data_IF_876889533533
#
_entry.id   IF_876889533533
#
_cell.length_a   1.000
_cell.length_b   1.000
_cell.length_c   1.000
_cell.angle_alpha   90.00
_cell.angle_beta   90.00
_cell.angle_gamma   90.00
#
_symmetry.space_group_name_H-M   'P 1'
#
loop_
_entity.id
_entity.type
_entity.pdbx_description
1 polymer ?
#
# COMPACT_ATOMS: atom_id res chain seq x y z
N UNK A 1 27.91 15.41 -23.35
CA UNK A 1 27.91 15.19 -21.60
C UNK A 1 26.17 14.22 -21.65
N UNK A 2 25.67 13.72 -22.72
CA UNK A 2 24.37 13.40 -22.52
C UNK A 2 24.90 11.97 -22.62
N UNK A 3 26.22 11.17 -22.73
CA UNK A 3 26.35 9.64 -23.36
C UNK A 3 26.73 8.72 -21.56
N UNK A 4 27.13 9.65 -21.14
CA UNK A 4 27.49 8.76 -19.41
C UNK A 4 26.20 8.73 -18.57
N UNK A 5 25.07 9.50 -18.51
CA UNK A 5 23.57 9.40 -18.01
C UNK A 5 23.44 8.03 -18.22
N UNK A 6 22.76 7.82 -19.54
CA UNK A 6 22.49 6.19 -19.79
C UNK A 6 23.24 5.17 -19.55
N UNK A 7 24.62 5.30 -19.46
CA UNK A 7 25.03 3.86 -19.19
C UNK A 7 24.83 3.77 -17.55
N UNK A 8 24.87 4.96 -16.70
CA UNK A 8 24.76 4.77 -15.35
C UNK A 8 23.30 4.29 -14.79
N UNK A 9 22.11 4.63 -15.73
CA UNK A 9 20.70 3.79 -15.86
C UNK A 9 20.66 2.95 -15.81
N UNK A 10 21.40 2.28 -17.04
CA UNK A 10 21.42 0.69 -17.80
C UNK A 10 22.27 -0.03 -16.58
N UNK A 11 23.08 0.49 -15.99
CA UNK A 11 23.98 -0.13 -14.76
C UNK A 11 23.34 -0.65 -13.65
N UNK A 12 22.52 0.74 -13.26
CA UNK A 12 21.96 0.30 -11.84
C UNK A 12 20.50 -0.30 -12.71
N UNK A 13 19.91 -0.14 -13.28
CA UNK A 13 19.03 -1.50 -13.58
C UNK A 13 19.61 -2.65 -13.87
N UNK A 14 20.81 -3.21 -14.33
CA UNK A 14 21.02 -4.46 -14.24
C UNK A 14 21.30 -4.57 -12.90
N UNK A 15 21.84 -4.01 -11.84
CA UNK A 15 22.25 -4.89 -10.27
C UNK A 15 20.67 -4.71 -9.92
N UNK A 16 19.39 -3.71 -10.11
CA UNK A 16 18.36 -3.86 -9.53
C UNK A 16 18.07 -5.66 -9.82
N UNK A 17 18.02 -5.33 -11.28
CA UNK A 17 17.00 -6.62 -11.79
C UNK A 17 18.12 -7.98 -11.44
N UNK A 18 19.39 -8.40 -10.89
CA UNK A 18 19.85 -8.90 -10.91
C UNK A 18 19.29 -9.09 -9.13
N UNK A 19 19.86 -8.14 -8.39
CA UNK A 19 18.66 -7.98 -6.66
C UNK A 19 17.56 -8.97 -6.51
N UNK A 20 16.86 -8.84 -7.54
CA UNK A 20 15.51 -8.95 -7.74
C UNK A 20 15.29 -10.15 -8.02
N UNK A 21 16.00 -11.28 -9.08
CA UNK A 21 16.00 -12.35 -9.86
C UNK A 21 14.99 -13.57 -8.96
N UNK A 22 15.35 -13.73 -7.89
CA UNK A 22 14.61 -14.40 -6.61
C UNK A 22 13.93 -14.34 -5.86
N UNK A 23 13.60 -13.18 -6.19
CA UNK A 23 12.61 -12.72 -5.41
C UNK A 23 10.93 -13.19 -5.88
N UNK A 24 9.88 -13.62 -5.02
CA UNK A 24 8.50 -14.20 -5.30
C UNK A 24 7.93 -12.97 -5.46
N UNK A 25 6.67 -12.86 -6.39
CA UNK A 25 6.05 -11.42 -5.90
C UNK A 25 5.63 -10.99 -4.55
N UNK A 26 5.33 -12.03 -3.75
CA UNK A 26 5.45 -11.53 -1.94
C UNK A 26 6.46 -11.08 -1.76
N UNK A 27 7.30 -11.85 -1.87
CA UNK A 27 8.85 -11.10 -1.33
C UNK A 27 9.31 -9.57 -1.71
N UNK A 28 8.82 -9.27 -3.51
CA UNK A 28 9.04 -8.14 -3.55
C UNK A 28 7.55 -6.82 -2.65
N UNK A 29 6.52 -7.33 -2.84
CA UNK A 29 5.78 -6.85 -1.90
C UNK A 29 5.88 -6.37 -0.38
N UNK A 30 6.64 -7.32 0.11
CA UNK A 30 7.09 -6.98 1.23
C UNK A 30 8.54 -6.42 1.36
N UNK A 31 9.04 -6.48 0.64
CA UNK A 31 10.04 -5.21 0.27
C UNK A 31 9.97 -3.62 0.75
N UNK A 32 8.89 -3.33 0.00
CA UNK A 32 7.88 -1.97 0.13
C UNK A 32 7.15 -2.19 1.16
N UNK A 33 6.44 -2.83 1.48
CA UNK A 33 5.15 -3.16 2.76
C UNK A 33 6.37 -3.50 4.17
N UNK A 34 7.52 -3.47 4.44
CA UNK A 34 7.76 -4.07 5.60
C UNK A 34 7.24 -3.93 6.60
N UNK A 35 7.76 -4.45 7.74
CA UNK A 35 7.58 -4.42 9.14
C UNK A 35 7.28 -2.72 9.16
N UNK A 36 7.95 -2.07 9.06
CA UNK A 36 8.13 -0.54 9.60
C UNK A 36 6.82 -0.10 8.85
N UNK A 37 6.32 -0.23 7.97
CA UNK A 37 5.47 0.36 6.92
C UNK A 37 4.06 -0.44 7.42
N UNK A 38 3.88 -1.69 7.79
CA UNK A 38 3.11 -2.33 8.08
C UNK A 38 2.83 -1.42 9.62
N UNK A 39 3.75 -1.00 10.83
CA UNK A 39 4.00 -0.78 11.92
C UNK A 39 3.10 1.18 11.68
N UNK A 40 3.44 1.59 10.69
CA UNK A 40 3.13 3.08 10.99
C UNK A 40 1.55 2.74 10.52
N UNK A 41 1.33 1.99 9.20
CA UNK A 41 -0.15 1.63 9.17
C UNK A 41 -1.06 1.47 10.38
N UNK A 42 -0.59 0.17 10.76
CA UNK A 42 -1.49 0.12 11.77
C UNK A 42 -1.71 1.08 12.77
N UNK A 43 -0.54 1.60 13.58
CA UNK A 43 -0.42 2.25 14.94
C UNK A 43 -1.57 3.65 14.12
N UNK A 44 -1.22 4.13 13.31
CA UNK A 44 -2.24 5.52 12.85
C UNK A 44 -3.57 5.61 12.85
N UNK A 45 -3.87 4.08 11.70
CA UNK A 45 -4.88 3.46 11.58
C UNK A 45 -6.29 3.12 13.10
N UNK A 46 -5.58 2.81 13.94
CA UNK A 46 -6.08 2.95 15.77
C UNK A 46 -5.87 4.36 16.41
N UNK A 47 -5.31 4.95 16.25
CA UNK A 47 -4.91 6.36 16.49
C UNK A 47 -5.73 7.14 16.25
N UNK A 48 -6.33 6.71 14.70
CA UNK A 48 -7.24 7.97 13.86
C UNK A 48 -8.73 6.82 14.45
N UNK A 49 -8.68 5.89 14.73
CA UNK A 49 -10.30 5.13 15.54
C UNK A 49 -10.60 5.62 16.88
N UNK A 50 -9.24 5.70 17.41
CA UNK A 50 -9.50 6.42 18.93
C UNK A 50 -9.73 7.81 18.83
N UNK A 51 -9.63 8.61 18.34
CA UNK A 51 -9.70 10.17 17.40
C UNK A 51 -11.05 10.52 17.08
N UNK A 52 -11.62 9.51 16.81
CA UNK A 52 -13.31 9.29 16.26
C UNK A 52 -14.20 8.72 16.87
N UNK A 53 -13.69 8.39 18.46
CA UNK A 53 -14.78 7.24 19.42
C UNK A 53 -14.93 6.45 18.86
N UNK A 54 -14.23 4.80 18.37
CA UNK A 54 -14.11 4.06 17.65
C UNK A 54 -13.33 3.30 18.57
N UNK A 55 -13.03 3.00 19.71
CA UNK A 55 -11.68 2.97 20.75
C UNK A 55 -11.81 1.06 20.58
N UNK A 56 -12.69 0.71 20.45
CA UNK A 56 -12.81 -0.88 20.19
C UNK A 56 -12.16 -1.28 18.73
N UNK A 57 -11.95 0.11 17.66
CA UNK A 57 -10.95 -0.75 16.80
C UNK A 57 -9.99 -1.35 16.89
N UNK A 58 -9.31 -2.30 16.73
CA UNK A 58 -7.97 -2.66 16.92
C UNK A 58 -7.84 -3.48 15.19
N UNK A 59 -6.57 -3.43 14.98
CA UNK A 59 -6.37 -3.96 13.92
C UNK A 59 -4.53 -4.55 14.01
N UNK A 60 -4.32 -5.77 13.27
CA UNK A 60 -2.78 -5.98 13.62
C UNK A 60 -2.24 -6.43 12.37
N UNK A 61 -0.63 -6.64 12.02
CA UNK A 61 -0.39 -6.76 11.20
C UNK A 61 -0.43 -7.89 9.68
N UNK A 62 -1.14 -9.10 10.70
CA UNK A 62 -1.84 -10.15 9.59
C UNK A 62 -3.03 -9.68 8.92
N UNK A 63 -3.84 -9.11 9.67
CA UNK A 63 -4.88 -8.37 9.19
C UNK A 63 -5.07 -7.69 8.51
N UNK A 64 -3.85 -6.60 8.48
CA UNK A 64 -3.66 -5.82 7.46
C UNK A 64 -2.90 -6.48 6.36
N UNK A 65 -2.18 -7.30 6.00
CA UNK A 65 -2.02 -8.39 4.85
C UNK A 65 -3.08 -8.67 4.10
N UNK A 66 -3.84 -9.54 4.99
CA UNK A 66 -5.30 -9.81 3.95
C UNK A 66 -5.80 -8.44 3.63
N UNK A 67 -5.85 -7.50 4.38
CA UNK A 67 -6.84 -6.64 3.98
C UNK A 67 -6.04 -6.29 2.80
N UNK A 68 -4.48 -5.39 2.26
CA UNK A 68 -4.11 -5.15 1.38
C UNK A 68 -4.01 -6.17 0.18
N UNK A 69 -3.99 -7.52 0.52
CA UNK A 69 -4.05 -8.55 -0.41
C UNK A 69 -5.34 -9.05 -1.50
N UNK A 70 -6.29 -8.26 -0.65
CA UNK A 70 -8.21 -7.97 -1.32
C UNK A 70 -7.46 -6.86 -1.85
N UNK A 71 -7.10 -5.53 -1.68
CA UNK A 71 -7.25 -4.38 -2.53
C UNK A 71 -6.07 -4.97 -3.61
N UNK A 72 -5.33 -5.61 -3.79
CA UNK A 72 -4.07 -5.85 -4.49
C UNK A 72 -5.43 -7.08 -5.65
N UNK A 73 -6.15 -7.47 -5.30
CA UNK A 73 -7.10 -8.80 -5.93
C UNK A 73 -8.26 -7.81 -6.44
N UNK A 74 -8.47 -6.93 -5.91
CA UNK A 74 -9.49 -6.01 -6.53
C UNK A 74 -9.41 -5.14 -7.87
N UNK A 75 -8.06 -5.00 -7.61
CA UNK A 75 -7.32 -3.84 -8.59
C UNK A 75 -6.78 -4.52 -9.96
N UNK A 76 -6.77 -6.32 -10.26
CA UNK A 76 -7.13 -6.77 -11.24
C UNK A 76 -8.02 -7.25 -11.49
N UNK A 77 -9.06 -7.77 -10.69
CA UNK A 77 -10.31 -8.52 -11.30
C UNK A 77 -11.07 -7.58 -10.41
N UNK A 78 -11.82 -7.03 -11.39
CA UNK A 78 -12.64 -5.73 -11.26
C UNK A 78 -14.49 -5.95 -11.51
N UNK A 79 -15.56 -5.72 -10.67
CA UNK A 79 -16.30 -6.07 -10.76
C UNK A 79 -17.59 -4.90 -10.85
N UNK A 80 -18.74 -4.88 -11.00
CA UNK A 80 -19.75 -3.68 -10.68
C UNK A 80 -19.67 -2.86 -9.11
N UNK A 81 -19.71 -3.51 -8.39
CA UNK A 81 -19.63 -3.56 -6.95
C UNK A 81 -18.31 -4.02 -6.59
N UNK A 82 -17.89 -3.24 -5.35
CA UNK A 82 -16.61 -3.59 -4.15
C UNK A 82 -18.01 -4.51 -3.26
N UNK A 83 -19.05 -4.54 -3.42
CA UNK A 83 -19.62 -5.59 -2.51
C UNK A 83 -19.78 -6.77 -3.01
N UNK A 84 -19.47 -7.02 -4.58
CA UNK A 84 -20.29 -7.99 -5.13
C UNK A 84 -19.11 -9.22 -4.65
N UNK A 85 -17.90 -8.90 -4.58
CA UNK A 85 -16.92 -9.62 -4.02
C UNK A 85 -17.21 -10.83 -2.90
N UNK A 86 -18.26 -10.43 -2.35
CA UNK A 86 -19.02 -10.97 -0.48
C UNK A 86 -20.47 -11.67 -1.18
N UNK A 87 -20.83 -11.15 -2.61
CA UNK A 87 -21.91 -11.97 -2.45
C UNK A 87 -21.98 -12.86 -2.14
N UNK A 88 -23.80 -13.59 -2.31
CA UNK A 88 -23.93 -15.21 -2.67
C UNK A 88 -24.38 -15.56 -3.62
N UNK A 89 -24.21 -14.46 -4.14
CA UNK A 89 -24.80 -15.29 -5.59
C UNK A 89 -23.28 -15.56 -6.38
N UNK A 90 -23.42 -16.90 -6.75
CA UNK A 90 -22.28 -17.89 -7.20
C UNK A 90 -22.13 -17.26 -9.19
N UNK A 91 -22.67 -16.09 -9.36
CA UNK A 91 -22.55 -15.85 -10.41
C UNK A 91 -21.45 -14.13 -10.70
N UNK A 92 -21.63 -13.93 -9.08
CA UNK A 92 -20.72 -12.71 -8.53
C UNK A 92 -20.38 -12.70 -7.73
N UNK A 93 -20.54 -13.93 -6.56
CA UNK A 93 -19.47 -13.32 -5.08
C UNK A 93 -17.80 -14.22 -5.71
N UNK A 94 -17.14 -13.78 -4.58
CA UNK A 94 -15.64 -14.46 -5.07
C UNK A 94 -15.13 -15.18 -3.55
N UNK A 95 -15.72 -16.37 -3.28
CA UNK A 95 -15.19 -16.67 -2.32
C UNK A 95 -13.98 -16.85 -1.82
N UNK A 96 -12.74 -16.59 -2.46
CA UNK A 96 -11.58 -16.63 -2.11
C UNK A 96 -11.44 -15.09 -1.37
N UNK A 97 -12.35 -14.43 -1.58
CA UNK A 97 -12.34 -12.91 -0.94
C UNK A 97 -13.00 -12.73 -0.10
N UNK A 98 -14.50 -13.56 0.33
CA UNK A 98 -15.28 -13.48 1.62
C UNK A 98 -14.49 -14.89 2.31
N UNK A 99 -14.13 -15.55 2.15
CA UNK A 99 -13.47 -16.41 3.31
C UNK A 99 -12.01 -15.71 4.03
N UNK A 100 -11.13 -14.73 2.95
CA UNK A 100 -10.09 -13.89 3.76
C UNK A 100 -10.67 -12.81 4.66
N UNK A 101 -11.68 -12.35 3.97
CA UNK A 101 -11.74 -11.41 5.62
C UNK A 101 -13.68 -11.21 5.33
N UNK A 102 -14.56 -10.62 6.33
CA UNK A 102 -15.78 -10.55 6.05
C UNK A 102 -16.02 -9.19 5.09
N UNK A 103 -16.85 -8.69 4.49
CA UNK A 103 -17.30 -7.45 4.05
C UNK A 103 -17.60 -6.67 5.22
N UNK A 104 -18.05 -6.64 5.86
CA UNK A 104 -18.06 -5.60 7.23
C UNK A 104 -16.11 -5.07 7.89
N UNK A 105 -15.64 -5.94 7.78
CA UNK A 105 -14.57 -5.45 8.84
C UNK A 105 -13.73 -5.32 7.47
N UNK A 106 -13.67 -5.71 6.00
CA UNK A 106 -12.91 -5.05 5.32
C UNK A 106 -13.23 -3.01 4.79
N UNK A 107 -14.55 -3.32 5.26
CA UNK A 107 -14.96 -1.84 5.15
C UNK A 107 -14.76 -0.57 6.45
N UNK A 108 -14.59 -1.63 7.86
CA UNK A 108 -14.40 -0.89 9.02
C UNK A 108 -12.92 -0.65 9.17
N UNK A 109 -12.06 -1.83 8.37
CA UNK A 109 -10.44 -1.44 8.34
C UNK A 109 -10.15 -0.42 7.43
N UNK A 110 -10.82 -0.20 6.23
CA UNK A 110 -11.10 0.87 5.35
C UNK A 110 -11.05 2.14 5.55
N UNK A 111 -12.49 2.58 6.52
CA UNK A 111 -12.62 3.26 7.23
C UNK A 111 -11.49 3.99 7.91
N UNK A 112 -11.12 3.14 8.28
CA UNK A 112 -10.18 3.47 9.89
C UNK A 112 -8.91 3.70 9.22
N UNK A 113 -8.15 3.28 7.80
CA UNK A 113 -6.91 3.39 7.69
C UNK A 113 -6.27 4.47 7.18
N UNK A 114 -4.84 4.69 8.10
CA UNK A 114 -4.29 6.20 8.38
C UNK A 114 -3.09 5.66 8.31
N UNK A 115 -2.55 7.06 7.98
CA UNK A 115 -0.95 6.95 7.87
C UNK A 115 0.16 7.48 8.91
N UNK A 116 -0.81 9.00 9.20
CA UNK A 116 0.18 9.98 9.96
C UNK A 116 -1.01 10.34 11.42
N UNK A 117 -0.81 10.96 12.20
CA UNK A 117 -1.24 11.28 13.38
C UNK A 117 -2.12 12.45 12.96
N UNK A 118 -3.31 12.77 12.83
CA UNK A 118 -3.90 13.71 12.87
C UNK A 118 -3.90 15.57 13.78
N UNK A 119 -3.17 14.94 15.00
CA UNK A 119 -2.90 16.03 15.83
C UNK A 119 -2.19 16.36 15.35
N UNK A 120 -0.95 16.06 14.79
CA UNK A 120 0.11 16.47 14.03
C UNK A 120 -0.20 17.57 13.13
N UNK A 121 -1.22 17.98 12.30
CA UNK A 121 -1.96 18.63 11.28
C UNK A 121 -2.01 20.11 11.58
N UNK A 122 -2.08 20.44 12.96
CA UNK A 122 -2.38 21.86 13.25
C UNK A 122 -0.84 22.49 12.79
N UNK A 123 -1.12 23.15 11.93
CA UNK A 123 0.68 24.07 11.93
C UNK A 123 0.98 23.87 10.75
N UNK A 124 0.48 22.54 9.90
CA UNK A 124 1.61 22.20 8.71
C UNK A 124 0.83 22.48 7.65
N UNK A 125 1.50 23.39 6.90
CA UNK A 125 2.01 23.84 5.04
C UNK A 125 1.48 22.66 4.23
N UNK A 126 1.40 21.23 4.37
CA UNK A 126 2.01 20.54 3.55
C UNK A 126 0.79 20.03 2.86
N UNK A 127 0.49 20.12 1.92
CA UNK A 127 -0.84 19.53 1.30
C UNK A 127 -0.73 18.21 1.01
N UNK A 128 0.53 17.19 1.59
CA UNK A 128 -0.02 15.43 0.79
C UNK A 128 0.24 15.50 2.78
N UNK A 129 0.05 16.19 3.99
CA UNK A 129 0.76 15.67 5.32
C UNK A 129 0.17 14.02 5.51
N UNK A 130 -1.22 13.95 5.14
CA UNK A 130 -1.88 12.85 5.47
C UNK A 130 -1.48 11.83 4.48
N UNK A 131 -0.47 11.48 3.59
CA UNK A 131 0.28 10.57 2.96
C UNK A 131 1.67 10.57 2.90
N UNK A 132 2.01 11.69 3.73
CA UNK A 132 3.45 12.23 3.74
C UNK A 132 4.57 10.97 4.73
N UNK A 133 4.53 10.38 5.05
CA UNK A 133 4.77 9.31 6.22
C UNK A 133 4.76 8.34 5.10
N UNK A 134 4.15 7.30 4.43
CA UNK A 134 4.00 6.49 3.83
C UNK A 134 4.90 7.02 2.29
N UNK A 135 4.67 7.87 1.83
CA UNK A 135 4.86 8.30 0.78
C UNK A 135 7.01 8.20 0.73
N UNK A 136 7.17 9.29 1.99
CA UNK A 136 8.55 9.36 2.60
C UNK A 136 9.30 7.63 2.55
N UNK A 137 8.51 6.69 3.10
CA UNK A 137 8.47 5.27 3.55
C UNK A 137 9.16 4.79 2.07
N UNK A 138 8.15 4.67 0.58
CA UNK A 138 8.24 4.14 -0.39
C UNK A 138 9.09 5.11 -0.80
N UNK A 139 9.25 6.16 -1.26
CA UNK A 139 10.59 6.86 -1.91
C UNK A 139 11.33 6.08 -1.50
N UNK A 140 12.00 6.31 0.06
CA UNK A 140 13.47 5.45 0.71
C UNK A 140 13.27 4.31 -0.41
N UNK A 141 12.60 3.66 -0.06
CA UNK A 141 12.80 2.11 -0.72
C UNK A 141 13.01 2.23 -1.78
N UNK A 142 12.14 3.12 -2.65
CA UNK A 142 12.27 3.05 -4.27
C UNK A 142 13.67 3.41 -4.60
N UNK A 143 14.01 4.80 -3.70
CA UNK A 143 15.45 5.61 -4.16
C UNK A 143 16.65 4.56 -4.96
N UNK A 144 17.01 3.23 -4.26
CA UNK A 144 17.95 2.54 -4.89
C UNK A 144 17.89 1.60 -5.81
N UNK A 145 16.10 1.45 -6.42
CA UNK A 145 15.41 0.94 -7.49
C UNK A 145 15.37 1.67 -8.60
N UNK A 146 16.15 2.94 -8.72
CA UNK A 146 16.41 3.95 -9.91
C UNK A 146 15.40 4.94 -9.46
N UNK A 147 15.36 5.94 -9.87
CA UNK A 147 14.93 6.80 -9.89
C UNK A 147 14.02 6.98 -11.45
N UNK A 148 12.93 6.49 -11.69
CA UNK A 148 12.17 6.87 -13.27
C UNK A 148 12.57 7.31 -13.54
N UNK A 149 13.43 7.38 -14.72
CA UNK A 149 13.82 8.66 -14.78
C UNK A 149 12.30 9.67 -15.70
N UNK A 150 12.61 10.62 -15.95
CA UNK A 150 11.83 11.94 -16.44
C UNK A 150 11.06 11.84 -17.50
N UNK A 151 11.24 10.51 -18.68
CA UNK A 151 11.09 10.32 -20.03
C UNK A 151 9.17 10.05 -19.56
N UNK A 152 8.50 9.60 -18.90
CA UNK A 152 7.42 9.29 -19.03
C UNK A 152 6.14 10.42 -19.08
N UNK A 153 6.52 11.86 -18.60
CA UNK A 153 5.54 12.41 -18.12
C UNK A 153 5.08 13.82 -19.52
N UNK A 154 5.57 12.85 -20.52
CA UNK A 154 5.75 13.97 -21.62
C UNK A 154 4.60 12.86 -22.54
N UNK A 155 3.37 12.18 -23.46
CA UNK A 155 2.69 11.74 -24.40
C UNK A 155 1.76 12.23 -24.07
#
# INVERSE_FOLDING_TARGET
>A
MTHDVTGIIQRRQEVLVESLKDCSPVMLFEKIFDDNVMSLIVENSMKYAGQHNRHSFEIDKPELRTFLAVLCFTGYHELPSERAYWSLDENLGVPLIANCMSRNRFSDIKRNLHFVDNSLAEGSNDKMFKMRPLCDFIHKKLLPVGSISRKLIYR
#
